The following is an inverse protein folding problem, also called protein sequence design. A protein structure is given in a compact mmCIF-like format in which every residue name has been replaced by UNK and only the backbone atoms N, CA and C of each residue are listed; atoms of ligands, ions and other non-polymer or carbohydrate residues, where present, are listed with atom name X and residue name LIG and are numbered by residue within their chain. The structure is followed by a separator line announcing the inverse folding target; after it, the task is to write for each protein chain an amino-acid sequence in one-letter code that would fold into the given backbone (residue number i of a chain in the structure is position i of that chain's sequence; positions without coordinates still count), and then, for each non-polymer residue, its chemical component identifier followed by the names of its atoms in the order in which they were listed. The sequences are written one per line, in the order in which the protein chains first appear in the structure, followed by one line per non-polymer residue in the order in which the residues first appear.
data_IF_892921327296
#
_entry.id   IF_892921327296
#
_cell.length_a   1.000
_cell.length_b   1.000
_cell.length_c   1.000
_cell.angle_alpha   90.00
_cell.angle_beta   90.00
_cell.angle_gamma   90.00
#
_symmetry.space_group_name_H-M   'P 1'
#
loop_
_entity.id
_entity.type
_entity.pdbx_description
1 polymer ?
#
# COMPACT_ATOMS: atom_id res chain seq x y z
N UNK A 1 27.23 62.31 -51.59
CA UNK A 1 26.76 61.20 -51.79
C UNK A 1 27.04 59.74 -50.67
N UNK A 2 26.14 59.84 -49.51
CA UNK A 2 26.61 59.09 -48.47
C UNK A 2 26.78 57.59 -48.96
N UNK A 3 27.77 56.48 -48.28
CA UNK A 3 27.24 55.34 -48.27
C UNK A 3 28.06 55.17 -46.92
N UNK A 4 26.59 54.96 -45.99
CA UNK A 4 27.10 54.14 -44.65
C UNK A 4 27.18 52.72 -44.55
N UNK A 5 27.92 51.83 -44.27
CA UNK A 5 28.57 50.41 -44.36
C UNK A 5 28.04 50.32 -43.07
N UNK A 6 27.03 49.19 -42.84
CA UNK A 6 26.18 48.36 -41.62
C UNK A 6 27.33 47.44 -41.46
N UNK A 7 27.95 47.35 -40.60
CA UNK A 7 28.03 46.22 -39.89
C UNK A 7 27.42 45.09 -39.04
N UNK A 8 26.90 44.43 -39.99
CA UNK A 8 25.65 42.85 -39.51
C UNK A 8 26.61 42.56 -38.11
N UNK A 9 26.74 42.65 -36.75
CA UNK A 9 27.39 41.50 -35.61
C UNK A 9 25.85 40.59 -35.83
N UNK A 10 26.33 39.13 -35.94
CA UNK A 10 25.79 37.90 -35.75
C UNK A 10 26.03 37.78 -34.68
N UNK A 11 25.01 37.48 -33.12
CA UNK A 11 25.04 36.61 -32.18
C UNK A 11 24.79 35.32 -32.48
N UNK A 12 25.51 34.45 -32.73
CA UNK A 12 24.76 32.87 -32.33
C UNK A 12 24.76 32.80 -31.11
N UNK A 13 23.50 32.58 -30.37
CA UNK A 13 23.43 32.10 -29.38
C UNK A 13 22.95 30.56 -29.09
N UNK A 14 24.13 29.90 -28.36
CA UNK A 14 24.26 28.75 -28.43
C UNK A 14 23.55 28.11 -26.80
N UNK A 15 22.44 27.63 -27.36
CA UNK A 15 21.37 26.94 -26.19
C UNK A 15 21.81 25.68 -25.46
N UNK A 16 22.30 25.68 -24.63
CA UNK A 16 22.83 24.32 -23.68
C UNK A 16 21.38 23.93 -23.09
N UNK A 17 20.92 22.91 -24.17
CA UNK A 17 19.87 22.16 -23.63
C UNK A 17 19.83 21.32 -22.48
N UNK A 18 20.06 21.67 -21.36
CA UNK A 18 20.06 20.99 -19.84
C UNK A 18 19.25 19.91 -19.57
N UNK A 19 19.83 18.52 -19.95
CA UNK A 19 18.76 17.57 -20.07
C UNK A 19 18.69 17.63 -18.32
N UNK A 20 17.86 17.89 -17.62
CA UNK A 20 17.44 17.58 -16.02
C UNK A 20 16.97 15.74 -16.08
N UNK A 21 18.24 15.68 -15.38
CA UNK A 21 18.45 14.12 -15.16
C UNK A 21 17.15 14.35 -13.74
N UNK A 22 16.03 13.16 -14.63
CA UNK A 22 15.12 12.86 -13.62
C UNK A 22 15.54 11.80 -12.46
N UNK A 23 16.82 12.44 -11.50
CA UNK A 23 16.98 11.43 -10.34
C UNK A 23 15.40 10.61 -10.25
N UNK A 24 15.50 9.13 -9.83
CA UNK A 24 14.34 8.08 -9.66
C UNK A 24 15.14 7.43 -8.16
N UNK A 25 13.99 8.02 -7.05
CA UNK A 25 14.52 7.16 -5.57
C UNK A 25 14.78 5.80 -6.14
N UNK A 26 15.88 5.52 -6.02
CA UNK A 26 16.42 3.83 -5.83
C UNK A 26 14.91 2.88 -4.43
N UNK A 27 14.29 1.93 -5.67
CA UNK A 27 14.02 1.36 -3.98
C UNK A 27 14.48 0.33 -3.33
N UNK A 28 14.31 0.54 -2.16
CA UNK A 28 14.67 -0.58 -1.20
C UNK A 28 13.81 -1.50 -0.65
N UNK A 29 14.07 -2.99 -0.91
CA UNK A 29 12.95 -4.18 -0.92
C UNK A 29 13.27 -4.80 0.65
N UNK A 30 12.43 -4.83 1.09
CA UNK A 30 12.30 -5.88 2.70
C UNK A 30 11.64 -7.02 2.14
N UNK A 31 11.73 -8.12 2.27
CA UNK A 31 11.04 -9.57 2.11
C UNK A 31 11.25 -10.24 3.04
N UNK A 32 10.21 -11.07 3.76
CA UNK A 32 10.44 -11.87 4.50
C UNK A 32 9.11 -12.96 4.09
N UNK A 33 9.85 -14.84 5.21
CA UNK A 33 8.62 -15.19 5.08
C UNK A 33 8.62 -16.54 5.89
N UNK A 34 7.71 -17.27 7.19
CA UNK A 34 7.87 -17.96 7.88
C UNK A 34 6.79 -18.52 8.36
N UNK A 35 7.24 -19.18 9.53
CA UNK A 35 5.57 -19.81 10.56
C UNK A 35 4.70 -18.86 10.88
N UNK A 36 4.98 -18.14 11.32
CA UNK A 36 4.66 -17.00 12.13
C UNK A 36 5.06 -15.38 12.54
N UNK A 37 4.61 -14.55 13.15
CA UNK A 37 5.09 -13.33 13.38
C UNK A 37 6.26 -12.93 13.57
N UNK A 38 6.98 -13.94 14.55
CA UNK A 38 8.06 -14.14 14.76
C UNK A 38 9.61 -14.26 14.13
N UNK A 39 9.37 -14.81 12.69
CA UNK A 39 10.17 -15.22 12.09
C UNK A 39 10.12 -14.21 10.89
N UNK A 40 9.05 -13.31 10.41
CA UNK A 40 8.83 -11.99 9.92
C UNK A 40 9.06 -11.11 10.49
N UNK A 41 9.16 -10.67 11.97
CA UNK A 41 9.59 -9.49 12.64
C UNK A 41 10.38 -8.65 12.50
N UNK A 42 11.88 -9.31 12.27
CA UNK A 42 13.44 -8.21 12.59
C UNK A 42 12.70 -7.32 10.98
N UNK A 43 12.60 -8.39 9.78
CA UNK A 43 12.25 -7.29 8.34
C UNK A 43 11.08 -6.32 8.91
N UNK A 44 10.19 -6.78 9.00
CA UNK A 44 9.37 -5.79 9.59
C UNK A 44 9.28 -4.67 10.40
N UNK A 45 10.64 -4.95 11.29
CA UNK A 45 11.13 -3.83 12.01
C UNK A 45 12.20 -3.19 10.86
N UNK A 46 13.27 -3.65 10.40
CA UNK A 46 13.90 -3.02 9.70
C UNK A 46 13.24 -1.68 9.03
N UNK A 47 11.89 -2.82 7.89
CA UNK A 47 11.12 -1.74 6.95
C UNK A 47 10.53 -0.69 7.54
N UNK A 48 9.84 -0.78 9.07
CA UNK A 48 9.93 0.16 10.14
C UNK A 48 10.52 1.63 10.07
N UNK A 49 11.68 1.05 10.16
CA UNK A 49 13.21 2.27 10.11
C UNK A 49 13.47 2.75 8.83
N UNK A 50 13.29 1.95 7.31
CA UNK A 50 13.30 2.60 6.72
C UNK A 50 12.33 4.07 6.39
N UNK A 51 11.18 3.21 6.85
CA UNK A 51 9.79 4.75 6.81
C UNK A 51 10.49 5.44 7.93
N UNK A 52 11.37 5.84 8.54
CA UNK A 52 11.76 6.70 9.67
C UNK A 52 11.28 6.39 11.14
N UNK A 53 11.04 5.18 11.37
CA UNK A 53 10.71 4.82 12.64
C UNK A 53 9.65 5.28 13.50
N UNK A 54 9.48 6.16 13.97
CA UNK A 54 8.80 6.86 14.03
C UNK A 54 6.88 6.98 13.83
N UNK A 55 6.08 5.98 14.56
CA UNK A 55 4.57 5.93 14.51
C UNK A 55 4.52 7.01 14.75
N UNK A 56 3.77 7.61 13.54
CA UNK A 56 2.88 8.92 13.41
C UNK A 56 1.49 8.85 13.98
N UNK A 57 0.98 10.00 14.92
CA UNK A 57 -0.58 10.22 15.20
C UNK A 57 -1.56 9.67 14.35
N UNK A 58 -2.47 8.66 14.17
CA UNK A 58 -3.57 8.76 13.45
C UNK A 58 -4.47 9.82 13.57
N UNK A 59 -4.06 11.11 13.31
CA UNK A 59 -4.72 12.60 12.90
C UNK A 59 -4.12 12.66 11.45
N UNK A 60 -5.78 14.12 11.41
CA UNK A 60 -6.17 14.37 10.13
C UNK A 60 -4.72 15.62 9.28
N UNK A 61 -3.52 15.27 9.66
CA UNK A 61 -2.14 15.81 9.69
C UNK A 61 -1.20 15.32 8.69
N UNK A 62 -0.16 15.79 8.33
CA UNK A 62 0.97 15.77 7.49
C UNK A 62 2.37 16.14 8.59
N UNK A 63 3.33 14.45 8.76
CA UNK A 63 4.60 14.81 8.89
C UNK A 63 5.42 14.69 8.13
N UNK A 64 6.73 15.40 8.55
CA UNK A 64 7.67 15.49 7.81
C UNK A 64 8.35 13.77 7.78
N UNK A 65 8.56 13.27 8.44
CA UNK A 65 9.12 12.01 8.82
C UNK A 65 8.29 11.15 9.57
N UNK A 66 8.36 9.76 9.43
CA UNK A 66 8.48 8.28 10.02
C UNK A 66 6.94 7.74 9.49
N UNK A 67 6.45 6.84 9.96
CA UNK A 67 5.23 6.12 9.26
C UNK A 67 3.97 6.21 10.34
N UNK A 68 3.23 5.49 9.43
CA UNK A 68 1.29 5.53 10.09
C UNK A 68 1.55 3.47 9.44
N UNK A 69 0.90 3.09 10.61
CA UNK A 69 0.38 1.62 10.33
C UNK A 69 -1.10 1.32 10.96
N UNK A 70 -1.65 0.16 10.03
CA UNK A 70 -2.81 -0.27 10.24
C UNK A 70 -2.79 -1.54 10.98
N UNK A 71 -2.87 -1.33 12.18
CA UNK A 71 -3.61 -2.36 13.05
C UNK A 71 -5.46 -2.49 12.75
N UNK A 72 -5.40 -4.06 12.40
CA UNK A 72 -7.03 -4.22 11.71
C UNK A 72 -7.86 -4.28 13.16
N UNK A 73 -7.51 -4.62 14.08
CA UNK A 73 -8.38 -4.86 15.19
C UNK A 73 -8.61 -3.28 15.99
N UNK A 74 -8.07 -2.19 15.50
CA UNK A 74 -8.97 -1.16 16.06
C UNK A 74 -10.25 -1.20 15.37
N UNK A 75 -10.57 -2.02 14.55
CA UNK A 75 -11.97 -2.10 13.33
C UNK A 75 -13.03 -2.30 14.37
N UNK A 76 -14.13 -1.31 14.56
CA UNK A 76 -15.06 -2.07 15.05
C UNK A 76 -15.94 -3.04 14.55
N UNK A 77 -16.55 -4.07 15.18
CA UNK A 77 -16.96 -5.08 15.22
C UNK A 77 -18.45 -5.11 14.07
N UNK A 78 -19.29 -3.91 13.85
CA UNK A 78 -20.34 -3.45 13.14
C UNK A 78 -19.58 -2.73 11.91
N UNK A 79 -18.43 -2.39 11.58
CA UNK A 79 -17.35 -2.91 10.14
C UNK A 79 -16.75 -3.74 9.67
N UNK A 80 -16.90 -4.64 10.47
CA UNK A 80 -16.21 -6.05 10.20
C UNK A 80 -17.12 -7.51 9.84
N UNK A 81 -16.66 -8.20 9.38
CA UNK A 81 -17.10 -9.59 8.97
C UNK A 81 -18.70 -9.96 10.86
N UNK A 82 -19.88 -10.03 9.92
CA UNK A 82 -20.30 -10.37 8.30
C UNK A 82 -20.71 -9.52 7.88
N UNK A 83 -20.07 -7.76 8.15
CA UNK A 83 -20.82 -6.67 8.05
C UNK A 83 -19.76 -6.26 7.01
N UNK A 84 -19.88 -5.33 6.02
CA UNK A 84 -19.10 -4.45 5.32
C UNK A 84 -18.08 -3.69 6.20
N UNK A 85 -16.81 -3.26 5.30
CA UNK A 85 -16.11 -2.25 5.91
C UNK A 85 -15.99 -0.83 5.20
N UNK A 86 -16.24 0.22 5.55
CA UNK A 86 -16.44 1.49 4.35
C UNK A 86 -14.61 1.67 3.94
N UNK A 87 -14.59 1.56 3.00
CA UNK A 87 -12.92 1.71 2.18
C UNK A 87 -12.23 2.89 2.38
N UNK A 88 -13.11 3.75 2.72
CA UNK A 88 -12.76 5.27 3.66
C UNK A 88 -12.32 5.40 4.93
N UNK A 89 -12.81 4.29 5.87
CA UNK A 89 -12.57 4.69 7.12
C UNK A 89 -11.09 4.34 7.68
N UNK A 90 -9.63 4.83 6.82
CA UNK A 90 -8.40 4.96 7.42
C UNK A 90 -8.23 6.13 6.22
N UNK A 91 -9.12 6.62 5.96
CA UNK A 91 -9.11 7.95 5.89
C UNK A 91 -9.82 8.97 6.30
N UNK A 92 -11.13 8.95 6.72
CA UNK A 92 -12.45 9.64 7.70
C UNK A 92 -12.56 9.37 9.09
N UNK A 93 -12.15 8.64 9.73
CA UNK A 93 -12.69 7.65 11.18
C UNK A 93 -11.27 7.45 11.69
N UNK A 94 -10.36 7.21 10.90
CA UNK A 94 -9.04 6.81 11.49
C UNK A 94 -7.85 7.28 10.82
N UNK A 95 -7.74 8.39 9.90
CA UNK A 95 -7.11 9.03 9.34
C UNK A 95 -5.71 9.15 9.31
N UNK A 96 -5.07 8.55 8.23
CA UNK A 96 -4.19 7.64 7.71
C UNK A 96 -3.64 7.91 6.16
N UNK A 97 -4.57 8.65 5.32
CA UNK A 97 -4.40 9.18 4.24
C UNK A 97 -4.53 7.60 3.45
N UNK A 98 -5.81 6.53 3.60
CA UNK A 98 -5.42 5.35 2.63
C UNK A 98 -7.41 5.40 2.70
N UNK A 99 -7.34 4.80 1.00
CA UNK A 99 -8.11 4.47 0.48
C UNK A 99 -8.25 3.03 0.02
N UNK A 100 -9.13 1.68 0.03
CA UNK A 100 -8.64 0.10 -0.41
C UNK A 100 -10.36 0.33 -1.00
N UNK A 101 -9.91 -0.65 -2.05
CA UNK A 101 -10.95 -0.97 -3.18
C UNK A 101 -10.52 -2.10 -3.95
N UNK A 102 -10.97 -2.56 -4.88
CA UNK A 102 -10.36 -3.90 -5.96
C UNK A 102 -11.52 -3.25 -6.97
N UNK A 103 -10.53 -3.47 -8.71
CA UNK A 103 -11.63 -3.04 -9.96
C UNK A 103 -12.37 -4.20 -10.29
N UNK A 104 -12.87 -5.45 -9.08
CA UNK A 104 -13.95 -6.19 -9.82
C UNK A 104 -15.28 -5.70 -8.97
N UNK A 105 -16.17 -5.83 -9.43
CA UNK A 105 -17.65 -5.39 -9.76
C UNK A 105 -17.59 -5.69 -8.29
N UNK A 106 -18.97 -5.50 -7.39
CA UNK A 106 -19.43 -5.53 -6.33
C UNK A 106 -20.17 -7.08 -6.29
N UNK A 107 -19.78 -7.34 -4.92
CA UNK A 107 -20.58 -8.93 -4.52
C UNK A 107 -21.86 -8.12 -3.97
N UNK A 108 -23.05 -8.36 -4.33
CA UNK A 108 -24.24 -7.67 -3.58
C UNK A 108 -24.08 -6.24 -3.19
N UNK A 109 -25.13 -5.78 -2.69
CA UNK A 109 -25.11 -4.16 -2.10
C UNK A 109 -23.85 -3.64 -1.65
N UNK A 110 -22.26 -4.15 -1.56
CA UNK A 110 -21.82 -4.04 -1.10
C UNK A 110 -21.14 -2.93 -2.00
N UNK A 111 -20.37 -1.39 -1.37
CA UNK A 111 -19.81 -0.95 -1.89
C UNK A 111 -18.40 -0.67 -1.62
N UNK A 112 -17.67 -1.27 -1.48
CA UNK A 112 -16.05 -2.39 -1.36
C UNK A 112 -16.05 -3.58 -1.33
N UNK A 113 -15.40 -4.51 -2.05
CA UNK A 113 -15.29 -6.16 -2.36
C UNK A 113 -14.21 -6.12 -1.21
N UNK A 114 -13.79 -5.05 -0.15
CA UNK A 114 -12.89 -4.72 1.07
C UNK A 114 -13.74 -5.53 1.90
N UNK A 115 -13.08 -6.23 2.52
CA UNK A 115 -13.72 -6.63 4.23
C UNK A 115 -12.51 -6.76 5.24
N UNK A 116 -13.28 -7.10 6.21
CA UNK A 116 -11.87 -7.23 7.49
C UNK A 116 -12.31 -8.16 8.22
N UNK A 117 -12.24 -9.31 8.55
CA UNK A 117 -12.12 -10.67 9.52
C UNK A 117 -13.30 -10.07 10.80
N UNK A 118 -13.90 -11.02 11.31
CA UNK A 118 -14.42 -11.12 12.52
C UNK A 118 -13.78 -10.91 13.71
N UNK A 119 -13.82 -10.34 15.14
CA UNK A 119 -13.05 -10.72 15.85
C UNK A 119 -13.97 -11.48 16.84
N UNK A 120 -13.15 -12.51 17.77
CA UNK A 120 -13.55 -13.69 18.83
C UNK A 120 -14.90 -12.87 19.50
N UNK A 121 -15.09 -11.78 20.05
CA UNK A 121 -15.92 -10.64 20.50
C UNK A 121 -17.32 -10.38 19.93
N UNK A 122 -16.88 -10.43 18.79
CA UNK A 122 -18.18 -10.23 17.82
C UNK A 122 -19.37 -11.61 17.66
N UNK A 123 -18.81 -12.92 18.57
CA UNK A 123 -19.73 -14.21 17.98
C UNK A 123 -19.19 -14.51 16.59
N UNK A 124 -18.80 -14.20 15.71
CA UNK A 124 -18.71 -14.30 14.36
C UNK A 124 -17.65 -14.81 14.06
N UNK A 125 -17.29 -15.84 13.80
CA UNK A 125 -15.68 -16.59 13.32
C UNK A 125 -15.00 -15.88 12.92
N UNK A 126 -13.68 -15.77 13.54
CA UNK A 126 -12.57 -15.11 13.39
C UNK A 126 -11.58 -15.40 12.11
N UNK A 127 -10.80 -14.83 11.29
CA UNK A 127 -10.23 -14.95 10.55
C UNK A 127 -10.60 -15.19 8.91
N UNK A 128 -12.28 -14.49 8.51
CA UNK A 128 -13.08 -15.79 7.84
C UNK A 128 -13.36 -16.61 7.76
N UNK A 129 -13.77 -17.80 9.12
CA UNK A 129 -13.73 -18.74 9.09
C UNK A 129 -15.62 -18.97 9.12
N UNK A 130 -16.42 -17.23 9.13
CA UNK A 130 -17.69 -17.30 8.47
C UNK A 130 -17.45 -17.58 7.10
N UNK A 131 -16.82 -17.30 6.31
CA UNK A 131 -16.78 -17.34 4.89
C UNK A 131 -16.47 -19.10 4.83
N UNK A 132 -15.39 -19.45 5.47
CA UNK A 132 -15.10 -20.77 5.09
C UNK A 132 -14.46 -21.36 7.06
N UNK A 133 -14.87 -22.28 7.00
CA UNK A 133 -14.43 -22.37 8.49
C UNK A 133 -13.21 -23.25 8.61
N UNK A 134 -12.90 -23.91 7.62
CA UNK A 134 -10.98 -24.34 7.43
C UNK A 134 -9.82 -22.97 7.49
N UNK A 135 -10.65 -21.54 7.23
CA UNK A 135 -9.89 -20.26 7.68
C UNK A 135 -9.16 -20.28 9.12
N UNK A 136 -9.87 -20.37 9.71
CA UNK A 136 -9.94 -20.37 11.67
C UNK A 136 -8.66 -21.33 11.77
N UNK A 137 -8.60 -22.53 11.24
CA UNK A 137 -7.34 -23.19 11.30
C UNK A 137 -5.95 -22.95 10.48
N UNK A 138 -6.04 -22.45 9.67
CA UNK A 138 -4.98 -21.99 8.26
C UNK A 138 -5.02 -20.76 8.56
N UNK A 139 -4.98 -19.51 8.70
CA UNK A 139 -5.01 -18.48 8.38
C UNK A 139 -3.96 -18.34 9.56
N UNK A 140 -2.70 -17.54 9.40
CA UNK A 140 -1.75 -16.85 10.66
C UNK A 140 -2.12 -15.35 10.87
N UNK A 141 -2.14 -14.42 11.78
CA UNK A 141 -2.31 -13.21 12.05
C UNK A 141 -0.61 -12.81 12.49
N UNK A 142 -0.24 -11.56 11.87
CA UNK A 142 0.66 -10.92 12.19
C UNK A 142 0.68 -10.05 13.59
N UNK A 143 -0.51 -9.27 13.92
CA UNK A 143 -1.04 -8.61 15.26
C UNK A 143 -2.31 -9.27 14.99
N UNK A 144 -2.76 -10.51 15.95
CA UNK A 144 -4.12 -10.92 16.46
C UNK A 144 -4.71 -9.89 16.79
N UNK A 145 -5.99 -9.92 16.19
CA UNK A 145 -6.61 -11.04 15.70
C UNK A 145 -7.34 -10.66 13.81
N UNK A 146 -7.31 -9.59 13.78
CA UNK A 146 -8.54 -9.37 12.62
C UNK A 146 -7.11 -9.67 11.17
N UNK A 147 -7.90 -9.96 10.05
CA UNK A 147 -7.42 -9.92 8.74
C UNK A 147 -8.60 -9.20 7.77
N UNK A 148 -7.68 -8.84 6.48
CA UNK A 148 -8.64 -8.30 5.64
C UNK A 148 -8.14 -9.35 4.52
N UNK A 149 -9.00 -8.86 3.38
CA UNK A 149 -8.93 -9.51 2.46
C UNK A 149 -10.26 -8.57 1.14
N UNK A 150 -9.94 -9.13 -0.44
CA UNK A 150 -11.19 -8.99 -0.73
C UNK A 150 -12.27 -9.89 -1.61
N UNK A 151 -13.11 -9.69 -1.49
CA UNK A 151 -14.08 -11.03 -1.66
C UNK A 151 -14.55 -10.45 -2.75
N UNK A 152 -14.20 -11.61 -3.89
CA UNK A 152 -15.17 -11.39 -5.11
C UNK A 152 -15.80 -12.39 -5.65
N UNK A 153 -17.10 -12.75 -5.92
CA UNK A 153 -17.59 -14.12 -6.54
C UNK A 153 -17.00 -14.20 -8.33
N UNK A 154 -16.75 -13.57 -8.88
CA UNK A 154 -15.59 -13.58 -9.93
C UNK A 154 -14.67 -13.90 -10.20
N UNK A 155 -14.29 -15.09 -10.97
CA UNK A 155 -13.03 -15.77 -10.72
C UNK A 155 -11.80 -14.51 -11.56
N UNK A 156 -10.66 -14.45 -10.55
CA UNK A 156 -9.23 -13.92 -11.07
C UNK A 156 -9.40 -12.40 -10.29
N UNK A 157 -10.78 -12.11 -9.58
CA UNK A 157 -10.77 -10.45 -9.13
C UNK A 157 -10.47 -10.88 -7.59
N UNK A 158 -9.64 -11.19 -7.31
CA UNK A 158 -8.70 -11.10 -5.64
C UNK A 158 -7.78 -9.96 -6.09
N UNK A 159 -7.80 -8.32 -6.67
CA UNK A 159 -7.84 -7.40 -7.15
C UNK A 159 -7.58 -6.30 -5.41
N UNK A 160 -6.37 -5.83 -4.77
CA UNK A 160 -6.57 -4.94 -4.20
C UNK A 160 -6.10 -3.90 -4.62
N UNK A 161 -6.79 -2.81 -4.72
CA UNK A 161 -6.29 -1.43 -4.90
C UNK A 161 -6.19 -0.73 -3.31
N UNK A 162 -5.00 0.00 -3.58
CA UNK A 162 -4.77 0.96 -2.53
C UNK A 162 -4.65 2.41 -3.25
N UNK A 163 -5.23 3.65 -3.10
CA UNK A 163 -4.62 4.83 -3.13
C UNK A 163 -4.47 5.67 -2.02
N UNK A 164 -3.54 6.74 -1.85
CA UNK A 164 -2.81 7.47 -1.28
C UNK A 164 -3.32 8.52 -1.20
N UNK A 165 -3.66 9.16 -0.03
CA UNK A 165 -4.17 11.06 0.26
C UNK A 165 -4.04 11.69 1.51
N UNK A 166 -3.84 13.01 1.22
CA UNK A 166 -3.45 13.62 2.78
C UNK A 166 -4.75 13.05 3.74
N UNK A 167 -4.14 12.77 4.68
CA UNK A 167 -5.06 12.15 5.52
C UNK A 167 -6.38 12.68 5.73
N UNK A 168 -7.40 12.42 6.01
CA UNK A 168 -8.63 13.51 5.96
C UNK A 168 -9.47 14.24 5.00
N UNK A 169 -9.00 14.06 3.60
CA UNK A 169 -9.29 15.19 2.38
C UNK A 169 -9.19 13.63 1.46
N UNK A 170 -9.67 14.60 0.19
CA UNK A 170 -9.77 13.88 -1.50
C UNK A 170 -8.44 14.53 -2.11
N UNK A 171 -7.62 14.92 -1.35
CA UNK A 171 -6.88 14.86 -2.29
C UNK A 171 -5.24 14.16 -2.66
N UNK A 172 -4.90 13.51 -3.40
CA UNK A 172 -3.98 12.59 -3.74
C UNK A 172 -2.37 12.86 -3.34
N UNK A 173 -2.04 11.95 -2.31
CA UNK A 173 -0.83 12.45 -2.03
C UNK A 173 0.21 10.91 -2.30
N UNK A 174 1.19 11.08 -2.20
CA UNK A 174 2.47 9.91 -2.43
C UNK A 174 3.10 9.35 -0.88
N UNK A 175 3.01 8.20 -0.67
CA UNK A 175 4.12 7.80 0.21
C UNK A 175 5.62 7.66 0.18
N UNK A 176 6.28 7.49 1.00
CA UNK A 176 7.91 7.23 1.35
C UNK A 176 7.89 5.69 0.94
N UNK A 177 6.88 4.68 1.02
CA UNK A 177 6.62 3.48 0.95
C UNK A 177 5.80 2.35 1.39
N UNK A 178 5.71 1.26 0.87
CA UNK A 178 4.06 0.68 1.48
C UNK A 178 4.78 -0.91 1.93
N UNK A 179 4.35 -1.53 2.54
CA UNK A 179 4.22 -3.14 2.75
C UNK A 179 3.19 -3.41 3.48
N UNK A 180 2.76 -4.77 3.50
CA UNK A 180 1.96 -5.57 3.66
C UNK A 180 2.31 -6.62 3.88
N UNK A 181 1.63 -7.78 5.20
CA UNK A 181 1.85 -8.99 5.62
C UNK A 181 0.60 -9.82 5.04
N UNK A 182 0.76 -10.88 4.10
CA UNK A 182 0.16 -11.94 3.56
C UNK A 182 0.10 -12.74 4.34
N UNK A 183 -0.97 -13.39 4.90
CA UNK A 183 -1.05 -15.21 5.31
C UNK A 183 -1.45 -15.95 4.21
N UNK A 184 -0.96 -17.45 4.27
CA UNK A 184 -1.13 -18.90 3.74
C UNK A 184 -0.95 -17.95 2.02
N UNK A 185 0.53 -17.55 1.74
CA UNK A 185 0.67 -17.95 0.18
C UNK A 185 1.35 -18.76 -0.27
N UNK A 186 0.15 -19.77 -0.83
CA UNK A 186 0.94 -20.95 -1.62
C UNK A 186 1.66 -20.89 -2.85
N UNK A 187 1.53 -19.85 -3.93
CA UNK A 187 2.19 -19.84 -4.08
C UNK A 187 2.58 -18.68 -4.81
N UNK A 188 4.19 -18.30 -5.23
CA UNK A 188 4.56 -16.75 -5.18
C UNK A 188 4.27 -16.17 -6.89
N UNK A 189 4.06 -17.09 -7.23
CA UNK A 189 3.80 -16.63 -8.88
C UNK A 189 2.27 -15.77 -8.73
N UNK A 190 1.83 -15.96 -7.58
CA UNK A 190 -0.28 -15.52 -7.77
C UNK A 190 -0.33 -14.57 -6.74
N UNK A 191 0.72 -14.26 -5.53
CA UNK A 191 0.86 -13.49 -5.03
C UNK A 191 1.55 -12.13 -5.66
N UNK A 192 1.25 -11.10 -5.84
CA UNK A 192 2.17 -9.81 -6.57
C UNK A 192 1.45 -8.61 -6.05
N UNK A 193 2.49 -7.07 -5.59
CA UNK A 193 2.24 -6.49 -5.64
C UNK A 193 3.16 -5.19 -6.15
N UNK A 194 2.34 -4.75 -6.76
CA UNK A 194 2.81 -3.72 -7.96
C UNK A 194 2.68 -1.82 -7.20
N UNK A 195 3.85 -1.54 -7.75
CA UNK A 195 3.18 0.10 -6.90
C UNK A 195 3.72 0.91 -8.25
N UNK A 196 2.95 2.00 -7.96
CA UNK A 196 2.92 2.86 -9.06
C UNK A 196 3.30 4.26 -8.67
N UNK A 197 3.59 5.18 -9.76
CA UNK A 197 3.94 6.44 -9.37
C UNK A 197 2.78 7.42 -9.99
N UNK A 198 2.94 8.76 -9.39
CA UNK A 198 1.51 9.98 -9.89
C UNK A 198 1.67 9.59 -11.24
N UNK A 199 2.28 9.57 -11.92
CA UNK A 199 2.12 9.32 -13.64
C UNK A 199 1.47 7.79 -13.82
N UNK A 200 1.06 7.20 -13.38
CA UNK A 200 0.64 5.83 -13.13
C UNK A 200 1.26 5.00 -13.82
N UNK A 201 2.51 5.01 -13.54
CA UNK A 201 3.61 4.14 -14.31
C UNK A 201 4.25 2.97 -13.07
N UNK A 202 4.51 2.21 -13.56
CA UNK A 202 5.08 1.28 -12.07
C UNK A 202 6.54 1.60 -11.55
N UNK A 203 6.69 2.10 -10.90
CA UNK A 203 8.60 2.54 -9.92
C UNK A 203 9.28 1.10 -9.78
N UNK A 204 8.66 0.02 -9.79
CA UNK A 204 9.67 -1.39 -9.92
C UNK A 204 8.84 -1.79 -10.31
N UNK A 205 9.95 -3.49 -10.73
CA UNK A 205 9.17 -4.72 -11.09
C UNK A 205 7.90 -5.10 -10.30
N UNK A 206 7.25 -5.80 -10.75
CA UNK A 206 6.14 -6.40 -10.01
C UNK A 206 7.21 -7.05 -8.71
N UNK A 207 6.42 -7.16 -7.30
CA UNK A 207 7.10 -7.96 -6.27
C UNK A 207 6.15 -9.00 -6.76
N UNK A 208 6.91 -10.27 -6.56
CA UNK A 208 7.05 -11.46 -6.16
C UNK A 208 6.49 -11.83 -4.34
N UNK A 209 5.52 -12.05 -4.42
CA UNK A 209 5.57 -12.29 -2.88
C UNK A 209 6.07 -13.66 -2.27
N UNK A 210 6.47 -14.32 -1.32
CA UNK A 210 7.26 -15.42 -1.09
C UNK A 210 6.05 -16.75 -0.70
N UNK A 211 6.12 -17.77 -1.46
CA UNK A 211 5.19 -18.64 -0.76
C UNK A 211 5.42 -18.95 0.85
N UNK A 212 4.27 -19.32 2.17
CA UNK A 212 4.49 -19.43 3.51
C UNK A 212 2.56 -20.26 3.46
N UNK A 213 2.49 -21.69 2.99
CA UNK A 213 1.55 -22.72 3.80
C UNK A 213 1.29 -22.30 5.06
N UNK A 214 0.32 -22.08 5.66
CA UNK A 214 -0.07 -22.01 6.65
C UNK A 214 0.74 -20.88 7.72
N UNK A 215 1.10 -20.14 6.76
CA UNK A 215 2.13 -19.07 7.42
C UNK A 215 2.26 -17.65 6.82
N UNK A 216 2.93 -16.68 7.26
CA UNK A 216 3.41 -15.69 7.03
C UNK A 216 4.27 -14.37 5.76
N UNK A 217 3.70 -14.27 4.98
CA UNK A 217 4.41 -13.46 4.35
C UNK A 217 4.82 -11.69 4.04
N UNK A 218 6.03 -11.05 4.22
CA UNK A 218 6.34 -10.13 4.19
C UNK A 218 6.73 -9.56 2.71
N UNK A 219 6.50 -8.14 2.60
CA UNK A 219 6.88 -7.56 1.10
C UNK A 219 6.44 -6.09 1.68
N UNK A 220 7.47 -5.54 1.47
CA UNK A 220 7.74 -3.62 1.61
C UNK A 220 8.56 -3.18 0.81
N UNK A 221 8.30 -2.37 0.05
CA UNK A 221 9.25 -1.41 -0.88
C UNK A 221 9.45 -0.02 0.03
N UNK A 222 10.32 0.43 0.41
CA UNK A 222 10.78 2.25 0.23
C UNK A 222 11.89 3.09 -0.36
N UNK A 223 10.94 4.04 -0.42
CA UNK A 223 12.06 4.72 -1.63
C UNK A 223 12.56 6.21 -0.68
N UNK A 224 14.46 5.58 -1.65
CA UNK A 224 14.83 7.04 -0.79
C UNK A 224 14.51 8.30 -0.92
N UNK A 225 14.73 9.66 0.08
CA UNK A 225 13.88 10.67 0.01
C UNK A 225 13.84 11.70 -1.31
N UNK A 226 14.55 11.26 -2.63
CA UNK A 226 14.65 11.92 -3.71
C UNK A 226 13.05 11.88 -4.41
N UNK A 227 12.20 12.12 -4.23
CA UNK A 227 11.11 13.12 -5.12
C UNK A 227 10.56 11.71 -6.01
N UNK A 228 10.52 10.99 -5.44
CA UNK A 228 9.39 9.86 -6.07
C UNK A 228 8.38 9.05 -5.24
N UNK A 229 7.07 9.78 -4.61
CA UNK A 229 5.98 9.20 -3.67
C UNK A 229 5.04 8.31 -4.55
N UNK A 230 5.02 7.00 -4.21
CA UNK A 230 3.89 6.24 -4.51
C UNK A 230 2.53 6.10 -4.37
N UNK A 231 1.35 6.53 -5.09
CA UNK A 231 0.35 6.78 -5.36
C UNK A 231 -0.72 5.00 -4.57
#
# INVERSE_FOLDING_TARGET
MMKRHYLKTIVSGFVLLSLATIASATPIFRTANGANAAAIQATVDQFRVDLGGVLNPNTASTFATGRREINWDGVPDAFAAPNFFPANFFNSNSPRGVIFGSPASNVGNDTSNFIVSASTASGTAVRFGNINASYSSIFQTFSSERLFAVRSTTANSNVLSIQFFIPGTGIPAGVSGFGAVFCDVDNNTNAIMRVYGTDGRLLTTPLSIAAANNGLSFVGVSFNAEKRSPV
#
